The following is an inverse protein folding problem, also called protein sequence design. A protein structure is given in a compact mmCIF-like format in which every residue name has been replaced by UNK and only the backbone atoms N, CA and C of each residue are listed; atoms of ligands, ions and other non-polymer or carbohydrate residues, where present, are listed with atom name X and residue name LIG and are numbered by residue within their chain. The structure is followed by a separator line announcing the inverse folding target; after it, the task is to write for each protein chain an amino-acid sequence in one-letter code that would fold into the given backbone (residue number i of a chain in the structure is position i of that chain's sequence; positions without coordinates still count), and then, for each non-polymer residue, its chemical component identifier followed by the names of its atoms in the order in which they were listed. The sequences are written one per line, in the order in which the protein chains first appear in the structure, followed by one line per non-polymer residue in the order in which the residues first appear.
data_IF_477818092825
#
_entry.id   IF_477818092825
#
_cell.length_a   1.000
_cell.length_b   1.000
_cell.length_c   1.000
_cell.angle_alpha   90.00
_cell.angle_beta   90.00
_cell.angle_gamma   90.00
#
_symmetry.space_group_name_H-M   'P 1'
#
loop_
_entity.id
_entity.type
_entity.pdbx_description
1 polymer ?
#
# COMPACT_ATOMS: atom_id res chain seq x y z
N UNK A 1 0.34 -24.77 -9.57
CA UNK A 1 1.63 -24.09 -9.73
C UNK A 1 1.84 -22.93 -8.48
N UNK A 2 2.46 -23.26 -7.15
CA UNK A 2 2.95 -22.38 -6.03
C UNK A 2 3.11 -21.12 -6.61
N UNK A 3 2.25 -19.87 -6.39
CA UNK A 3 2.53 -18.80 -6.32
C UNK A 3 4.04 -18.09 -6.68
N UNK A 4 4.35 -18.45 -5.37
CA UNK A 4 6.15 -18.19 -5.45
C UNK A 4 6.99 -18.47 -6.10
N UNK A 5 6.32 -19.69 -6.93
CA UNK A 5 7.29 -20.14 -8.01
C UNK A 5 7.25 -19.40 -9.41
N UNK A 6 5.87 -19.46 -9.77
CA UNK A 6 5.40 -17.79 -10.73
C UNK A 6 6.87 -17.23 -10.64
N UNK A 7 6.60 -16.12 -9.28
CA UNK A 7 7.53 -15.44 -8.82
C UNK A 7 8.80 -15.37 -9.67
N UNK A 8 9.34 -16.59 -9.14
CA UNK A 8 10.96 -17.20 -9.14
C UNK A 8 11.45 -16.96 -10.32
N UNK A 9 10.38 -17.58 -11.23
CA UNK A 9 10.41 -18.01 -12.74
C UNK A 9 10.93 -17.00 -13.56
N UNK A 10 9.83 -15.86 -13.48
CA UNK A 10 9.76 -14.37 -13.94
C UNK A 10 10.27 -13.38 -14.09
N UNK A 11 10.59 -13.37 -11.98
CA UNK A 11 11.19 -12.01 -11.89
C UNK A 11 13.00 -12.21 -12.07
N UNK A 12 13.01 -13.77 -12.05
CA UNK A 12 14.88 -14.01 -11.13
C UNK A 12 15.83 -13.11 -12.85
N UNK A 13 15.10 -13.32 -13.99
CA UNK A 13 15.82 -12.38 -15.03
C UNK A 13 16.09 -11.11 -14.95
N UNK A 14 15.21 -10.61 -13.76
CA UNK A 14 15.12 -9.48 -13.49
C UNK A 14 15.18 -8.93 -12.18
N UNK A 15 16.40 -9.65 -11.49
CA UNK A 15 16.49 -9.78 -10.51
C UNK A 15 17.21 -8.42 -10.15
N UNK A 16 18.10 -7.75 -10.78
CA UNK A 16 19.01 -6.27 -10.61
C UNK A 16 17.78 -5.44 -10.65
N UNK A 17 16.99 -4.97 -11.30
CA UNK A 17 15.92 -4.34 -11.53
C UNK A 17 15.09 -4.32 -10.16
N UNK A 18 14.42 -5.38 -9.54
CA UNK A 18 14.07 -5.52 -8.41
C UNK A 18 14.85 -5.14 -6.93
N UNK A 19 16.15 -5.54 -6.84
CA UNK A 19 16.58 -4.80 -6.05
C UNK A 19 17.08 -3.75 -6.39
N UNK A 20 17.13 -2.51 -7.11
CA UNK A 20 17.02 -1.60 -7.59
C UNK A 20 15.63 -0.89 -7.22
N UNK A 21 14.33 -1.03 -7.68
CA UNK A 21 12.88 -0.78 -6.78
C UNK A 21 13.09 -0.96 -5.75
N UNK A 22 13.57 -2.34 -5.09
CA UNK A 22 13.18 -2.50 -3.67
C UNK A 22 14.47 -1.39 -2.95
N UNK A 23 15.91 -1.02 -3.21
CA UNK A 23 16.32 -0.26 -2.79
C UNK A 23 15.98 1.77 -2.50
N UNK A 24 15.63 2.01 -3.93
CA UNK A 24 15.13 3.04 -3.86
C UNK A 24 13.92 3.54 -3.07
N UNK A 25 12.76 2.21 -3.34
CA UNK A 25 11.91 2.01 -2.16
C UNK A 25 12.29 2.20 -0.61
N UNK A 26 13.06 1.87 -0.25
CA UNK A 26 13.97 2.47 0.84
C UNK A 26 14.38 3.28 1.35
N UNK A 27 14.93 3.59 0.23
CA UNK A 27 15.40 5.42 0.18
C UNK A 27 14.41 6.14 0.79
N UNK A 28 13.35 5.81 -0.41
CA UNK A 28 12.45 7.35 -0.54
C UNK A 28 11.44 7.06 0.91
N UNK A 29 11.43 5.83 1.67
CA UNK A 29 11.45 5.60 3.29
C UNK A 29 12.18 6.05 4.19
N UNK A 30 13.39 6.22 4.13
CA UNK A 30 14.14 6.90 5.18
C UNK A 30 14.43 8.45 4.86
N UNK A 31 13.72 9.08 3.57
CA UNK A 31 14.07 10.23 3.25
C UNK A 31 12.69 11.19 3.86
N UNK A 32 11.47 9.94 3.59
CA UNK A 32 10.02 10.62 3.97
C UNK A 32 10.14 11.01 6.17
N UNK A 33 10.77 9.91 6.72
CA UNK A 33 11.07 10.09 7.52
C UNK A 33 11.80 11.39 8.47
N UNK A 34 13.03 11.59 7.47
CA UNK A 34 13.98 13.24 7.86
C UNK A 34 12.88 13.94 7.35
N UNK A 35 11.91 14.09 6.53
CA UNK A 35 10.87 15.19 6.24
C UNK A 35 9.51 15.13 7.14
N UNK A 36 9.30 14.20 7.64
CA UNK A 36 8.67 13.86 8.89
C UNK A 36 8.81 14.96 9.91
N UNK A 37 10.39 14.19 9.98
CA UNK A 37 11.20 14.94 11.32
C UNK A 37 11.33 16.34 11.43
N UNK A 38 11.08 17.11 10.46
CA UNK A 38 11.03 18.43 10.17
C UNK A 38 9.89 19.09 11.16
N UNK A 39 9.19 18.62 11.11
CA UNK A 39 7.90 19.32 11.89
C UNK A 39 8.26 19.63 13.22
N UNK A 40 9.39 18.88 14.03
CA UNK A 40 10.07 18.94 15.72
C UNK A 40 10.88 20.22 15.34
N UNK A 41 11.12 21.06 15.04
CA UNK A 41 11.77 22.32 14.87
C UNK A 41 10.92 23.44 14.34
N UNK A 42 9.80 22.79 13.87
CA UNK A 42 8.74 23.49 13.40
C UNK A 42 7.62 24.16 14.34
N UNK A 43 7.51 22.96 15.17
CA UNK A 43 6.46 22.71 16.61
C UNK A 43 7.40 24.08 17.51
N UNK A 44 8.72 23.34 17.66
CA UNK A 44 9.26 24.66 19.30
C UNK A 44 9.53 25.81 18.99
N UNK A 45 10.06 26.10 16.95
CA UNK A 45 9.90 28.01 17.22
C UNK A 45 8.83 28.12 17.01
N UNK A 46 7.46 27.71 16.41
CA UNK A 46 5.82 28.18 16.58
C UNK A 46 5.52 28.41 18.22
N UNK A 47 5.90 27.15 18.98
CA UNK A 47 5.29 27.47 20.58
C UNK A 47 6.31 27.85 21.46
N UNK A 48 6.90 28.25 21.32
CA UNK A 48 8.29 28.88 22.10
C UNK A 48 8.87 27.87 22.83
N UNK A 49 8.68 26.60 22.48
CA UNK A 49 9.35 25.64 23.33
C UNK A 49 10.71 25.38 23.54
N UNK A 50 11.29 26.84 22.90
CA UNK A 50 12.63 26.94 22.56
C UNK A 50 13.55 27.20 24.07
N UNK A 51 13.33 27.26 25.04
CA UNK A 51 13.72 27.25 26.63
C UNK A 51 14.57 26.06 26.68
N UNK A 52 15.14 24.72 25.84
CA UNK A 52 16.06 23.89 26.90
C UNK A 52 17.27 24.50 26.80
N UNK A 53 18.20 24.87 28.01
CA UNK A 53 19.24 25.17 28.23
C UNK A 53 20.41 23.24 27.76
N UNK A 54 20.16 23.12 26.27
CA UNK A 54 20.85 22.15 25.92
C UNK A 54 22.18 22.66 25.53
N UNK A 55 23.23 21.87 26.70
CA UNK A 55 24.12 22.28 26.45
C UNK A 55 25.20 21.24 24.99
N UNK A 56 26.37 21.66 24.36
CA UNK A 56 26.19 21.28 23.14
C UNK A 56 27.29 20.14 23.50
N UNK A 57 26.55 18.58 23.79
CA UNK A 57 27.29 17.24 23.92
C UNK A 57 28.02 16.65 23.18
N UNK A 58 29.75 16.44 23.01
CA UNK A 58 29.97 15.47 22.28
C UNK A 58 29.73 13.78 22.27
N UNK A 59 29.41 13.68 20.79
CA UNK A 59 28.60 12.69 20.54
C UNK A 59 29.65 11.22 20.63
N UNK A 60 31.18 11.89 20.53
CA UNK A 60 32.31 10.41 20.82
C UNK A 60 32.42 10.28 21.98
N UNK A 61 31.73 10.81 22.74
CA UNK A 61 32.01 10.68 24.58
C UNK A 61 30.86 9.96 25.24
N UNK A 62 29.76 9.59 24.26
CA UNK A 62 28.48 8.62 24.97
C UNK A 62 28.62 7.43 24.55
N UNK A 63 28.02 6.93 25.69
CA UNK A 63 28.09 5.02 24.95
C UNK A 63 27.25 4.68 25.81
N UNK A 64 25.91 4.56 24.58
CA UNK A 64 24.79 3.59 24.68
C UNK A 64 23.69 4.37 23.91
N UNK A 65 22.67 3.56 23.19
CA UNK A 65 22.08 3.97 22.41
C UNK A 65 20.79 5.07 22.84
N UNK A 66 20.58 4.88 23.91
CA UNK A 66 19.63 5.89 24.42
C UNK A 66 20.23 7.36 24.99
N UNK A 67 21.53 7.37 25.21
CA UNK A 67 22.12 8.28 25.36
C UNK A 67 22.53 8.85 24.43
N UNK A 68 22.74 8.47 23.49
CA UNK A 68 23.11 8.73 21.60
C UNK A 68 22.54 9.79 21.50
N UNK A 69 20.95 8.41 21.51
CA UNK A 69 19.73 9.88 20.99
C UNK A 69 20.05 11.16 21.80
N UNK A 70 19.78 11.03 23.05
CA UNK A 70 19.83 12.44 24.01
C UNK A 70 20.18 13.16 23.71
N UNK A 71 21.72 12.97 23.21
CA UNK A 71 23.03 13.58 22.83
C UNK A 71 22.54 13.66 21.43
N UNK A 72 22.26 13.54 20.84
CA UNK A 72 22.10 13.99 19.37
C UNK A 72 20.87 14.89 19.20
N UNK A 73 19.49 15.01 20.01
CA UNK A 73 18.33 15.51 20.06
C UNK A 73 18.65 17.10 20.72
N UNK A 74 19.04 16.88 21.53
CA UNK A 74 20.40 18.30 22.64
C UNK A 74 21.38 18.73 21.54
N UNK A 75 22.14 18.36 20.84
CA UNK A 75 22.91 19.28 19.99
C UNK A 75 21.77 19.57 18.69
N UNK A 76 20.71 18.92 18.23
CA UNK A 76 20.11 19.48 17.49
C UNK A 76 19.19 21.15 17.88
N UNK A 77 18.71 20.68 19.03
CA UNK A 77 18.32 21.37 19.46
C UNK A 77 18.97 23.06 20.11
N UNK A 78 20.47 22.49 20.22
CA UNK A 78 21.64 23.91 20.77
C UNK A 78 21.44 24.66 19.73
N UNK A 79 22.04 23.78 17.85
CA UNK A 79 21.98 24.25 17.03
C UNK A 79 20.51 25.33 16.47
N UNK A 80 19.24 24.63 16.31
CA UNK A 80 18.48 25.57 16.57
C UNK A 80 18.36 26.76 17.25
N UNK A 81 18.69 26.80 18.63
CA UNK A 81 18.52 27.96 19.36
C UNK A 81 19.67 29.12 19.14
N UNK A 82 20.60 28.77 18.97
CA UNK A 82 21.75 29.26 18.47
C UNK A 82 21.34 29.91 17.38
N UNK A 83 21.15 29.36 16.20
CA UNK A 83 20.29 30.09 14.82
C UNK A 83 19.34 30.94 15.32
N UNK A 84 18.26 31.02 15.68
CA UNK A 84 16.61 31.31 16.33
C UNK A 84 17.37 32.79 17.28
N UNK A 85 18.70 32.67 18.30
CA UNK A 85 18.88 33.80 18.72
C UNK A 85 19.82 34.69 17.18
N UNK A 86 20.67 34.20 16.61
CA UNK A 86 21.37 34.86 15.80
C UNK A 86 20.38 35.65 14.87
N UNK A 87 19.57 34.97 14.35
CA UNK A 87 19.20 35.20 13.08
C UNK A 87 17.42 35.16 12.96
N UNK A 88 16.87 35.32 14.24
CA UNK A 88 15.30 35.43 14.10
C UNK A 88 14.47 34.11 14.17
N UNK A 89 13.15 33.74 14.75
CA UNK A 89 13.01 32.58 14.40
C UNK A 89 12.29 32.53 12.72
N UNK A 90 11.96 33.42 12.54
CA UNK A 90 11.45 33.75 10.70
C UNK A 90 12.16 32.78 9.53
N UNK A 91 13.76 33.61 9.75
CA UNK A 91 14.87 32.99 8.91
C UNK A 91 14.81 31.59 9.09
N UNK A 92 15.03 31.26 10.51
CA UNK A 92 15.40 29.55 10.87
C UNK A 92 13.71 28.45 10.62
N UNK A 93 12.83 29.43 10.16
CA UNK A 93 11.33 28.46 9.89
C UNK A 93 11.78 28.93 8.27
N UNK A 94 12.38 29.69 7.50
CA UNK A 94 12.53 29.66 6.21
C UNK A 94 13.32 28.68 5.61
N UNK A 95 14.52 28.42 6.71
CA UNK A 95 15.83 27.23 6.46
C UNK A 95 15.04 26.03 6.24
N UNK A 96 14.25 25.94 7.83
CA UNK A 96 13.11 24.56 8.33
C UNK A 96 12.79 24.12 6.58
N UNK A 97 11.83 25.19 6.42
CA UNK A 97 10.92 24.90 5.17
C UNK A 97 12.05 25.00 3.85
N UNK A 98 13.03 25.15 3.80
CA UNK A 98 13.89 24.80 2.45
C UNK A 98 14.27 23.08 2.85
N UNK A 99 14.09 23.23 3.68
CA UNK A 99 15.26 21.55 4.25
C UNK A 99 13.68 20.82 4.04
N UNK A 100 12.60 20.70 4.17
CA UNK A 100 11.53 20.32 4.16
C UNK A 100 11.20 19.69 2.19
N UNK A 101 11.56 20.96 1.61
CA UNK A 101 10.98 20.96 0.43
C UNK A 101 12.05 20.05 -0.22
N UNK A 102 13.53 20.43 0.19
CA UNK A 102 14.36 19.39 -0.72
C UNK A 102 14.85 17.92 -0.65
N UNK A 103 14.17 17.93 0.63
CA UNK A 103 13.74 16.09 1.64
C UNK A 103 12.82 15.68 1.07
N UNK A 104 12.29 16.22 0.69
CA UNK A 104 10.62 15.93 -0.27
C UNK A 104 11.01 15.83 -1.81
N UNK A 105 11.73 16.81 -1.89
CA UNK A 105 12.03 17.01 -3.55
C UNK A 105 12.87 15.41 -3.81
N UNK A 106 13.83 14.98 -3.12
CA UNK A 106 14.98 13.54 -3.08
C UNK A 106 13.73 12.70 -2.59
N UNK A 107 12.89 12.69 -1.77
CA UNK A 107 11.87 11.61 -1.81
C UNK A 107 10.82 11.33 -2.92
N UNK A 108 10.65 12.45 -3.19
CA UNK A 108 9.93 12.26 -4.84
C UNK A 108 10.80 11.96 -5.76
N UNK A 109 11.82 11.98 -6.24
CA UNK A 109 12.77 11.72 -7.09
C UNK A 109 13.13 9.98 -7.24
N UNK A 110 13.73 9.79 -5.59
CA UNK A 110 13.81 8.32 -5.47
C UNK A 110 12.59 7.33 -5.50
N UNK A 111 11.07 7.65 -5.18
CA UNK A 111 10.03 6.98 -5.54
C UNK A 111 9.88 7.14 -7.03
N UNK A 112 10.05 8.15 -7.64
CA UNK A 112 10.22 7.88 -9.69
C UNK A 112 10.71 6.75 -9.81
N UNK A 113 12.57 7.19 -9.15
CA UNK A 113 13.24 6.70 -9.90
C UNK A 113 12.74 4.74 -9.68
N UNK A 114 12.22 4.55 -8.33
CA UNK A 114 12.01 3.22 -8.09
C UNK A 114 10.89 2.90 -9.20
N UNK A 115 9.79 3.35 -9.63
CA UNK A 115 9.32 2.97 -10.50
C UNK A 115 9.17 3.19 -11.89
N UNK A 116 10.56 4.18 -11.83
CA UNK A 116 11.20 3.91 -13.26
C UNK A 116 11.48 2.82 -13.86
N UNK A 117 12.82 2.04 -12.65
CA UNK A 117 13.04 0.87 -12.43
C UNK A 117 12.24 -0.67 -12.75
N UNK A 118 11.10 -0.52 -12.34
CA UNK A 118 9.68 -1.14 -12.80
C UNK A 118 9.27 -1.21 -13.33
N UNK A 119 9.18 -0.46 -14.59
CA UNK A 119 8.70 -0.29 -15.87
C UNK A 119 9.34 -1.50 -16.36
N UNK A 120 10.77 -1.35 -17.24
CA UNK A 120 10.99 -2.42 -17.67
C UNK A 120 10.66 -3.94 -17.18
N UNK A 121 10.84 -3.90 -15.43
CA UNK A 121 10.65 -5.29 -15.09
C UNK A 121 8.85 -5.92 -15.87
N UNK A 122 8.26 -4.53 -15.99
CA UNK A 122 7.14 -5.38 -15.77
C UNK A 122 6.86 -5.45 -17.40
N UNK A 123 7.54 -4.74 -18.28
CA UNK A 123 6.93 -4.89 -19.47
C UNK A 123 7.87 -6.21 -20.22
N UNK A 124 9.29 -6.58 -19.45
CA UNK A 124 9.65 -7.46 -19.72
C UNK A 124 9.27 -9.19 -19.03
N UNK A 125 8.55 -8.73 -17.72
CA UNK A 125 7.45 -10.05 -17.49
C UNK A 125 6.56 -10.22 -18.80
N UNK A 126 5.92 -9.38 -19.00
CA UNK A 126 4.58 -9.50 -20.30
C UNK A 126 5.35 -9.87 -21.49
N UNK A 127 6.25 -9.44 -22.20
CA UNK A 127 6.74 -10.05 -23.08
C UNK A 127 7.37 -11.63 -23.36
N UNK A 128 7.83 -11.85 -21.79
CA UNK A 128 8.19 -13.18 -21.75
C UNK A 128 7.40 -13.90 -21.69
N UNK A 129 6.05 -13.89 -20.94
CA UNK A 129 4.75 -14.38 -20.81
C UNK A 129 4.28 -14.41 -21.82
N UNK A 130 4.01 -13.54 -23.05
CA UNK A 130 3.54 -13.32 -24.07
C UNK A 130 4.02 -14.11 -25.01
N UNK A 131 5.63 -14.43 -25.30
CA UNK A 131 6.30 -14.96 -26.31
C UNK A 131 6.26 -16.79 -26.04
N UNK A 132 6.30 -17.16 -24.42
CA UNK A 132 6.33 -18.63 -24.09
C UNK A 132 4.95 -19.23 -24.69
N UNK A 133 3.32 -18.24 -24.43
CA UNK A 133 2.68 -18.61 -25.16
C UNK A 133 2.64 -18.53 -26.30
N UNK A 134 2.83 -17.86 -27.16
CA UNK A 134 2.49 -17.90 -29.10
C UNK A 134 3.96 -19.27 -29.11
N UNK A 135 4.72 -19.16 -28.42
CA UNK A 135 5.97 -20.72 -28.87
C UNK A 135 4.51 -22.00 -29.02
N UNK A 136 4.51 -21.67 -27.37
CA UNK A 136 2.87 -23.10 -27.26
C UNK A 136 1.98 -23.07 -27.94
N UNK A 137 1.57 -22.51 -28.51
CA UNK A 137 0.49 -22.11 -29.68
C UNK A 137 0.76 -22.60 -30.96
N UNK A 138 2.23 -22.02 -31.48
CA UNK A 138 2.58 -22.58 -32.57
C UNK A 138 3.56 -24.20 -32.52
N UNK A 139 3.15 -24.30 -31.52
CA UNK A 139 3.84 -26.05 -31.73
C UNK A 139 2.40 -27.23 -31.27
N UNK A 140 1.38 -26.36 -31.45
CA UNK A 140 0.28 -27.56 -31.41
C UNK A 140 -0.29 -27.82 -32.40
N UNK A 141 -0.73 -29.04 -32.46
CA UNK A 141 -1.43 -29.91 -33.70
C UNK A 141 -2.50 -29.16 -33.83
N UNK A 142 -2.62 -29.25 -35.78
CA UNK A 142 -3.52 -28.54 -36.00
C UNK A 142 -5.01 -29.33 -35.49
N UNK A 143 -5.36 -30.37 -35.19
CA UNK A 143 -6.42 -30.87 -34.66
C UNK A 143 -7.14 -30.01 -33.68
N UNK A 144 -5.92 -29.07 -32.86
CA UNK A 144 -6.00 -28.61 -31.40
C UNK A 144 -7.07 -26.98 -31.67
N UNK A 145 -6.83 -26.96 -32.88
CA UNK A 145 -7.54 -25.42 -33.29
C UNK A 145 -8.79 -25.79 -34.36
N UNK A 146 -10.21 -25.80 -33.05
CA UNK A 146 -11.29 -25.15 -33.65
C UNK A 146 -11.58 -24.12 -33.56
N UNK A 147 -12.91 -23.50 -34.09
CA UNK A 147 -13.48 -22.43 -33.99
C UNK A 147 -13.62 -21.84 -32.72
N UNK A 148 -14.16 -22.70 -31.81
CA UNK A 148 -14.42 -21.89 -30.32
C UNK A 148 -13.43 -21.89 -29.79
N UNK A 149 -12.19 -22.89 -29.66
CA UNK A 149 -10.83 -22.33 -29.17
C UNK A 149 -10.09 -21.36 -29.63
N UNK A 150 -10.04 -21.19 -30.90
CA UNK A 150 -9.36 -19.80 -31.50
C UNK A 150 -10.07 -18.76 -30.05
N UNK A 151 -10.82 -18.51 -29.77
CA UNK A 151 -11.03 -17.22 -29.73
C UNK A 151 -10.58 -17.85 -28.00
N UNK A 152 -10.77 -18.41 -27.08
CA UNK A 152 -10.06 -19.14 -26.28
C UNK A 152 -8.76 -19.01 -26.17
N UNK A 153 -7.94 -18.86 -26.77
CA UNK A 153 -6.59 -18.64 -26.91
C UNK A 153 -6.16 -17.37 -27.20
N UNK A 154 -7.12 -16.85 -28.18
CA UNK A 154 -6.84 -15.16 -28.19
C UNK A 154 -7.12 -14.72 -26.99
N UNK A 155 -8.20 -14.79 -25.91
CA UNK A 155 -8.37 -14.07 -24.18
C UNK A 155 -7.46 -14.96 -23.61
N UNK A 156 -6.64 -15.65 -23.87
CA UNK A 156 -5.68 -16.43 -22.86
C UNK A 156 -4.35 -15.19 -23.22
N UNK A 157 -3.84 -15.47 -24.54
CA UNK A 157 -2.78 -14.50 -24.97
C UNK A 157 -3.28 -12.81 -24.76
N UNK A 158 -4.16 -12.44 -24.56
CA UNK A 158 -4.52 -11.03 -24.46
C UNK A 158 -5.19 -10.66 -23.29
N UNK A 159 -5.93 -11.66 -22.20
CA UNK A 159 -6.30 -10.55 -20.95
C UNK A 159 -5.79 -11.45 -20.06
N UNK A 160 -6.01 -12.91 -19.73
CA UNK A 160 -4.88 -13.29 -18.80
C UNK A 160 -3.69 -13.32 -18.88
N UNK A 161 -2.81 -13.13 -19.67
CA UNK A 161 -1.52 -12.74 -19.40
C UNK A 161 -1.50 -11.21 -18.50
N UNK A 162 -2.20 -10.12 -19.39
CA UNK A 162 -1.92 -9.14 -18.31
C UNK A 162 -2.80 -9.33 -16.98
N UNK A 163 -3.43 -10.01 -16.29
CA UNK A 163 -3.77 -10.66 -15.42
C UNK A 163 -3.03 -11.41 -14.28
N UNK A 164 -2.42 -11.88 -15.00
CA UNK A 164 -0.95 -12.82 -14.63
C UNK A 164 0.08 -11.60 -14.14
N UNK A 165 0.43 -10.83 -15.08
CA UNK A 165 1.38 -9.71 -15.01
C UNK A 165 1.25 -8.87 -13.83
N UNK A 166 -0.46 -8.12 -13.87
CA UNK A 166 -0.87 -7.37 -12.53
C UNK A 166 -0.22 -8.30 -11.28
N UNK A 167 -0.70 -9.84 -11.36
CA UNK A 167 -0.62 -10.47 -10.44
C UNK A 167 0.63 -10.56 -9.66
N UNK A 168 1.94 -10.77 -10.47
CA UNK A 168 3.13 -10.94 -10.34
C UNK A 168 3.61 -9.63 -9.44
N UNK A 169 3.37 -8.36 -10.31
CA UNK A 169 3.58 -7.10 -9.74
C UNK A 169 3.51 -6.39 -8.39
N UNK A 170 1.40 -7.12 -8.35
CA UNK A 170 0.97 -6.54 -7.16
C UNK A 170 2.20 -7.41 -5.65
N UNK A 171 2.61 -9.29 -5.83
CA UNK A 171 2.96 -9.85 -5.24
C UNK A 171 4.19 -9.46 -4.87
N UNK A 172 5.08 -8.19 -5.43
CA UNK A 172 6.64 -8.19 -5.59
C UNK A 172 6.22 -6.91 -4.64
N UNK A 173 5.41 -5.73 -4.73
CA UNK A 173 5.20 -4.50 -4.08
C UNK A 173 4.86 -5.56 -2.38
N UNK A 174 3.46 -6.45 -2.31
CA UNK A 174 3.36 -6.90 -0.93
C UNK A 174 4.55 -7.89 -0.52
N UNK A 175 5.24 -8.55 -1.23
CA UNK A 175 6.60 -9.20 -0.13
C UNK A 175 6.99 -9.08 0.07
N UNK A 176 7.59 -7.46 -1.00
CA UNK A 176 9.21 -7.00 -0.35
C UNK A 176 9.11 -5.64 -0.08
N UNK A 177 8.21 -4.71 -0.81
CA UNK A 177 8.27 -3.28 -0.57
C UNK A 177 7.64 -3.36 0.51
N UNK A 178 6.40 -3.42 0.65
CA UNK A 178 5.45 -3.15 2.17
C UNK A 178 5.90 -3.57 3.29
N UNK A 179 6.51 -5.11 3.28
CA UNK A 179 7.03 -5.17 4.86
C UNK A 179 8.60 -4.76 5.07
N UNK A 180 9.00 -4.54 4.11
CA UNK A 180 10.51 -3.68 4.24
C UNK A 180 9.63 -1.60 4.79
N UNK A 181 8.82 -1.60 3.85
CA UNK A 181 8.44 -0.38 4.46
C UNK A 181 8.24 -0.01 5.87
N UNK A 182 7.43 -1.14 6.51
CA UNK A 182 6.33 -1.58 7.66
C UNK A 182 7.57 -1.92 8.58
N UNK A 183 8.86 -2.41 8.06
CA UNK A 183 9.99 -2.62 9.19
C UNK A 183 10.38 -1.56 9.40
N UNK A 184 10.82 -0.47 8.35
CA UNK A 184 11.71 0.89 8.88
C UNK A 184 10.71 1.56 9.72
N UNK A 185 9.81 2.14 9.39
CA UNK A 185 8.80 2.59 10.17
C UNK A 185 8.43 2.20 12.02
N UNK A 186 8.38 0.56 11.49
CA UNK A 186 8.29 0.11 13.46
C UNK A 186 9.65 0.39 14.08
N UNK A 187 10.82 0.39 13.15
CA UNK A 187 12.03 0.70 13.96
C UNK A 187 12.59 1.71 14.27
N UNK A 188 11.47 2.52 13.77
CA UNK A 188 11.57 4.41 13.80
C UNK A 188 10.78 4.44 15.16
N UNK A 189 9.41 4.23 15.17
CA UNK A 189 8.66 4.18 16.34
C UNK A 189 9.48 3.34 17.82
N UNK A 190 9.73 2.39 17.38
CA UNK A 190 10.76 1.51 18.67
C UNK A 190 11.93 2.53 19.13
N UNK A 191 12.69 3.14 18.54
CA UNK A 191 13.66 3.82 18.63
C UNK A 191 13.21 4.84 19.22
N UNK A 192 11.88 5.84 19.20
CA UNK A 192 11.61 6.88 19.77
C UNK A 192 10.88 6.43 21.36
N UNK A 193 10.10 5.60 21.28
CA UNK A 193 9.31 4.73 22.11
C UNK A 193 8.93 3.68 22.27
N UNK A 194 9.88 2.46 22.84
CA UNK A 194 9.76 0.95 22.67
C UNK A 194 7.72 0.90 23.32
N UNK A 195 7.54 1.79 24.66
CA UNK A 195 6.01 1.43 25.07
C UNK A 195 5.09 1.77 24.63
N UNK A 196 5.11 3.16 23.70
CA UNK A 196 4.22 3.02 23.34
C UNK A 196 4.48 2.54 21.39
N UNK A 197 5.27 1.75 21.05
CA UNK A 197 5.07 1.12 20.05
C UNK A 197 4.49 -0.31 20.38
N UNK A 198 4.96 -0.82 21.84
CA UNK A 198 4.38 -2.06 22.48
C UNK A 198 2.70 -1.94 22.23
N UNK A 199 2.43 -1.20 22.61
CA UNK A 199 0.78 -0.89 22.64
C UNK A 199 0.61 -0.68 21.49
N UNK A 200 0.91 0.17 20.46
CA UNK A 200 0.30 0.28 19.07
C UNK A 200 0.60 -1.26 18.50
N UNK A 201 1.39 -2.24 18.69
CA UNK A 201 2.01 -3.32 18.33
C UNK A 201 0.40 -4.88 18.89
N UNK A 202 -0.10 -4.21 19.93
CA UNK A 202 -1.31 -5.05 20.71
C UNK A 202 -2.26 -4.47 19.63
N UNK A 203 -2.45 -2.99 19.55
CA UNK A 203 -3.73 -2.66 18.85
C UNK A 203 -3.97 -3.36 17.06
N UNK A 204 -3.15 -2.99 16.20
CA UNK A 204 -2.92 -3.23 14.93
C UNK A 204 -3.29 -4.66 14.48
N UNK A 205 -3.54 -5.45 15.36
CA UNK A 205 -3.78 -6.79 15.22
C UNK A 205 -5.64 -6.94 15.18
N UNK A 206 -5.64 -6.07 16.01
CA UNK A 206 -7.35 -6.22 16.77
C UNK A 206 -7.98 -5.02 15.33
N UNK A 207 -7.49 -4.24 14.79
CA UNK A 207 -7.74 -3.50 13.58
C UNK A 207 -7.87 -4.38 12.53
N UNK A 208 -6.79 -4.85 12.24
CA UNK A 208 -6.46 -5.87 11.14
C UNK A 208 -7.98 -7.00 11.13
N UNK A 209 -8.00 -7.56 12.24
CA UNK A 209 -9.17 -8.50 12.64
C UNK A 209 -10.13 -8.06 12.13
N UNK A 210 -10.80 -6.76 12.18
CA UNK A 210 -12.10 -5.97 12.08
C UNK A 210 -11.99 -5.80 10.69
N UNK A 211 -10.90 -4.96 9.80
CA UNK A 211 -11.18 -4.73 8.44
C UNK A 211 -10.80 -6.00 7.86
N UNK A 212 -10.32 -7.46 7.99
CA UNK A 212 -10.29 -8.73 7.41
C UNK A 212 -11.48 -9.20 7.47
N UNK A 213 -12.32 -9.24 8.51
CA UNK A 213 -13.64 -9.66 8.38
C UNK A 213 -14.60 -8.91 7.25
N UNK A 214 -14.35 -7.91 7.32
CA UNK A 214 -15.28 -6.93 5.94
C UNK A 214 -14.78 -7.63 4.84
N UNK A 215 -13.24 -7.65 4.89
CA UNK A 215 -12.79 -8.13 3.52
C UNK A 215 -13.53 -9.90 2.84
N UNK A 216 -13.76 -10.34 3.95
CA UNK A 216 -14.30 -11.56 3.61
C UNK A 216 -15.91 -12.07 3.00
N UNK A 217 -16.62 -11.27 3.84
CA UNK A 217 -17.65 -11.18 3.28
C UNK A 217 -17.51 -10.62 2.14
N UNK A 218 -16.94 -9.43 1.33
CA UNK A 218 -17.03 -8.78 0.27
C UNK A 218 -16.30 -10.06 -0.89
N UNK A 219 -15.89 -10.73 -0.20
CA UNK A 219 -14.96 -11.72 -1.17
C UNK A 219 -15.78 -12.91 -2.18
N UNK A 220 -17.01 -13.34 -0.69
CA UNK A 220 -18.06 -14.23 -0.89
C UNK A 220 -19.11 -13.40 -2.21
N UNK A 221 -19.52 -12.30 -1.55
CA UNK A 221 -20.46 -11.03 -2.51
C UNK A 221 -19.93 -11.08 -4.12
N UNK A 222 -18.68 -10.64 -4.21
CA UNK A 222 -17.88 -10.78 -5.88
C UNK A 222 -17.99 -12.14 -6.14
N UNK A 223 -17.49 -12.93 -5.62
CA UNK A 223 -17.80 -14.37 -6.30
C UNK A 223 -19.03 -14.70 -7.13
N UNK A 224 -20.34 -14.81 -5.92
CA UNK A 224 -21.44 -14.71 -7.13
C UNK A 224 -21.88 -13.56 -8.31
N UNK A 225 -21.82 -12.38 -7.81
CA UNK A 225 -21.26 -11.59 -8.99
C UNK A 225 -20.71 -12.07 -10.36
N UNK A 226 -19.74 -12.78 -9.94
CA UNK A 226 -18.30 -13.11 -11.03
C UNK A 226 -19.43 -14.58 -12.21
N UNK A 227 -20.47 -15.00 -10.86
CA UNK A 227 -21.21 -16.47 -11.35
C UNK A 227 -22.32 -15.63 -12.39
N UNK A 228 -22.81 -14.70 -11.86
CA UNK A 228 -23.81 -14.17 -12.59
C UNK A 228 -23.39 -13.01 -13.79
N UNK A 229 -22.26 -12.58 -14.10
CA UNK A 229 -21.81 -12.18 -15.61
C UNK A 229 -21.70 -13.73 -16.06
N UNK A 230 -21.08 -14.91 -15.63
CA UNK A 230 -20.97 -15.91 -16.31
C UNK A 230 -22.45 -16.17 -16.85
N UNK A 231 -23.47 -16.57 -16.21
CA UNK A 231 -24.61 -16.35 -16.74
C UNK A 231 -25.37 -15.67 -17.86
N UNK A 232 -24.94 -14.62 -17.77
CA UNK A 232 -25.15 -13.16 -18.50
C UNK A 232 -24.81 -13.67 -19.80
N UNK A 233 -23.26 -13.79 -20.15
CA UNK A 233 -22.43 -14.72 -20.91
C UNK A 233 -23.16 -15.47 -21.85
N UNK A 234 -23.77 -16.66 -21.05
CA UNK A 234 -24.09 -17.82 -21.54
C UNK A 234 -25.39 -17.84 -21.92
N UNK A 235 -26.25 -16.85 -21.56
CA UNK A 235 -27.53 -16.73 -22.06
C UNK A 235 -27.13 -15.99 -23.29
N UNK A 236 -26.15 -14.55 -23.76
CA UNK A 236 -25.89 -14.04 -24.51
C UNK A 236 -25.71 -15.17 -25.78
N UNK A 237 -24.64 -15.89 -25.44
CA UNK A 237 -24.30 -16.70 -26.34
C UNK A 237 -25.31 -17.96 -26.76
N UNK A 238 -26.40 -18.63 -25.55
CA UNK A 238 -27.22 -19.21 -26.29
C UNK A 238 -27.92 -18.97 -27.46
N UNK A 239 -28.26 -16.81 -27.08
CA UNK A 239 -29.47 -16.34 -28.06
C UNK A 239 -28.64 -16.40 -29.12
N UNK A 240 -27.48 -15.93 -29.58
CA UNK A 240 -26.90 -15.34 -30.95
C UNK A 240 -26.67 -16.68 -31.33
N UNK A 241 -26.39 -17.71 -30.79
CA UNK A 241 -25.84 -19.53 -31.45
C UNK A 241 -27.35 -19.59 -32.29
N UNK A 242 -28.93 -19.65 -31.25
CA UNK A 242 -29.88 -20.06 -31.63
C UNK A 242 -30.87 -18.98 -32.18
N UNK A 243 -30.20 -17.97 -32.96
CA UNK A 243 -31.27 -16.66 -33.30
C UNK A 243 -31.86 -17.10 -34.52
N UNK A 244 -31.63 -18.10 -35.17
CA UNK A 244 -32.46 -18.23 -36.36
C UNK A 244 -33.54 -19.12 -35.65
N UNK A 245 -33.57 -20.27 -34.66
CA UNK A 245 -34.61 -21.01 -34.37
C UNK A 245 -35.39 -20.03 -33.45
N UNK A 246 -34.84 -18.89 -32.90
CA UNK A 246 -35.82 -17.37 -32.40
C UNK A 246 -36.76 -16.92 -33.12
N UNK A 247 -36.27 -16.37 -34.14
CA UNK A 247 -36.67 -15.97 -35.25
C UNK A 247 -37.79 -16.82 -35.93
N UNK A 248 -37.59 -17.95 -36.17
CA UNK A 248 -38.75 -18.80 -36.65
C UNK A 248 -40.01 -18.98 -35.70
N UNK A 249 -39.46 -18.80 -34.47
CA UNK A 249 -40.95 -19.35 -33.95
C UNK A 249 -40.86 -18.02 -32.78
N UNK A 250 -41.00 -16.93 -33.24
CA UNK A 250 -41.11 -15.77 -32.81
C UNK A 250 -41.14 -15.25 -31.26
N UNK A 251 -39.58 -16.01 -30.64
CA UNK A 251 -40.06 -16.29 -29.64
C UNK A 251 -39.09 -14.94 -28.92
N UNK A 252 -39.11 -13.99 -29.32
CA UNK A 252 -37.84 -12.74 -28.62
C UNK A 252 -38.61 -12.29 -27.64
N UNK A 253 -39.63 -11.91 -27.43
CA UNK A 253 -39.91 -11.37 -26.16
C UNK A 253 -39.57 -12.55 -24.77
N UNK A 254 -40.26 -13.49 -25.18
CA UNK A 254 -39.46 -14.83 -23.92
C UNK A 254 -38.90 -14.77 -23.45
N UNK A 255 -37.33 -14.47 -24.61
CA UNK A 255 -36.02 -14.49 -24.43
C UNK A 255 -35.52 -12.88 -23.72
N UNK A 256 -36.29 -11.89 -24.58
CA UNK A 256 -36.27 -10.47 -24.02
C UNK A 256 -36.90 -10.55 -22.26
N UNK A 257 -37.77 -11.35 -22.01
CA UNK A 257 -38.27 -11.54 -20.68
C UNK A 257 -37.55 -11.85 -19.56
N UNK A 258 -36.58 -13.32 -19.88
CA UNK A 258 -35.58 -14.40 -19.66
C UNK A 258 -34.54 -13.18 -19.22
N UNK A 259 -33.54 -12.57 -20.23
CA UNK A 259 -32.58 -11.55 -20.04
C UNK A 259 -33.00 -10.84 -19.09
N UNK A 260 -34.05 -10.10 -19.12
CA UNK A 260 -34.05 -8.75 -17.99
C UNK A 260 -34.23 -8.87 -17.16
N UNK A 261 -35.00 -10.07 -16.97
CA UNK A 261 -35.14 -10.90 -15.36
C UNK A 261 -33.40 -11.03 -14.74
N UNK A 262 -32.81 -11.63 -15.64
CA UNK A 262 -31.14 -12.11 -15.26
C UNK A 262 -30.61 -10.77 -15.05
N UNK A 263 -30.65 -9.51 -15.59
CA UNK A 263 -29.96 -8.49 -15.14
C UNK A 263 -30.79 -8.02 -14.25
N UNK A 264 -31.72 -7.96 -13.92
CA UNK A 264 -32.31 -7.62 -12.28
C UNK A 264 -31.77 -7.73 -11.62
N UNK A 265 -31.80 -9.24 -11.52
CA UNK A 265 -30.85 -9.90 -10.40
C UNK A 265 -29.48 -9.76 -10.30
N UNK A 266 -28.56 -9.14 -11.69
CA UNK A 266 -27.38 -9.29 -11.58
C UNK A 266 -27.57 -7.65 -10.96
N UNK A 267 -27.93 -7.29 -11.25
CA UNK A 267 -28.35 -5.24 -10.60
C UNK A 267 -28.52 -5.23 -9.02
N UNK A 268 -29.13 -6.24 -8.97
CA UNK A 268 -29.21 -5.96 -7.02
C UNK A 268 -28.11 -7.04 -6.53
N UNK A 269 -27.75 -7.59 -7.23
CA UNK A 269 -26.34 -8.53 -6.53
C UNK A 269 -25.06 -7.54 -6.55
N UNK A 270 -24.87 -6.79 -7.63
CA UNK A 270 -24.20 -5.60 -7.99
C UNK A 270 -23.96 -4.86 -6.96
N UNK A 271 -25.84 -4.13 -6.78
CA UNK A 271 -25.64 -2.82 -5.94
C UNK A 271 -25.46 -3.65 -4.46
N UNK A 272 -25.42 -4.39 -3.60
CA UNK A 272 -25.12 -5.32 -2.94
C UNK A 272 -23.57 -5.42 -2.48
N UNK A 273 -23.33 -5.69 -3.35
CA UNK A 273 -21.71 -5.60 -3.13
C UNK A 273 -21.17 -4.66 -3.16
N UNK A 274 -21.61 -3.50 -4.00
CA UNK A 274 -21.23 -1.95 -4.33
C UNK A 274 -21.24 -1.33 -3.13
N UNK A 275 -22.79 -1.13 -2.21
CA UNK A 275 -22.85 -0.83 -0.81
C UNK A 275 -21.80 -1.26 -0.08
N UNK A 276 -21.09 -2.54 0.02
CA UNK A 276 -20.79 -2.91 0.97
C UNK A 276 -18.95 -2.92 0.74
N UNK A 277 -18.66 -2.48 -0.23
CA UNK A 277 -17.54 -2.02 -1.24
C UNK A 277 -17.39 -0.77 -0.48
N UNK A 278 -18.31 0.26 -0.78
CA UNK A 278 -17.96 1.83 -0.66
C UNK A 278 -17.92 1.82 1.17
N UNK A 279 -18.52 0.90 2.02
CA UNK A 279 -18.60 0.99 3.25
C UNK A 279 -17.13 1.12 3.85
N UNK A 280 -16.01 -0.08 3.03
CA UNK A 280 -15.08 -0.58 3.77
C UNK A 280 -13.95 0.29 4.18
N UNK A 281 -14.18 1.74 2.74
CA UNK A 281 -13.72 3.21 3.20
C UNK A 281 -13.86 3.97 4.43
N UNK A 282 -14.82 4.09 4.70
CA UNK A 282 -15.44 5.01 5.71
C UNK A 282 -15.19 4.33 6.96
N UNK A 283 -15.51 2.73 7.45
CA UNK A 283 -14.95 1.94 8.49
C UNK A 283 -13.40 1.84 8.28
N UNK A 284 -12.53 1.45 7.40
CA UNK A 284 -11.46 1.97 7.49
C UNK A 284 -10.59 2.72 8.20
N UNK A 285 -11.20 3.71 7.50
CA UNK A 285 -10.99 5.37 8.57
C UNK A 285 -11.46 6.20 9.67
N UNK A 286 -12.72 5.20 10.13
CA UNK A 286 -13.26 5.29 11.57
C UNK A 286 -12.19 4.59 12.53
N UNK A 287 -11.97 3.94 11.86
CA UNK A 287 -10.50 2.87 12.84
C UNK A 287 -9.38 3.10 12.57
N UNK A 288 -8.95 3.52 11.32
CA UNK A 288 -7.13 4.44 11.75
C UNK A 288 -7.58 5.52 12.81
N UNK A 289 -9.16 6.69 12.55
CA UNK A 289 -8.99 7.22 13.40
C UNK A 289 -9.06 6.84 14.99
N UNK A 290 -9.75 5.89 15.51
CA UNK A 290 -9.67 5.75 16.81
C UNK A 290 -8.69 5.12 17.21
N UNK A 291 -7.65 4.65 16.10
CA UNK A 291 -6.51 4.00 16.92
C UNK A 291 -5.63 5.31 17.32
N UNK A 292 -5.89 6.22 15.92
CA UNK A 292 -4.78 7.49 16.73
C UNK A 292 -5.49 8.06 17.73
N UNK A 293 -6.57 7.92 18.30
CA UNK A 293 -7.29 8.90 19.25
C UNK A 293 -6.95 8.42 20.55
N UNK A 294 -6.81 6.74 20.09
CA UNK A 294 -6.21 5.69 21.52
C UNK A 294 -4.85 6.23 21.68
N UNK A 295 -4.43 6.04 20.80
CA UNK A 295 -2.73 6.18 20.76
C UNK A 295 -2.63 7.87 21.53
N UNK A 296 -3.36 9.15 21.31
CA UNK A 296 -3.11 10.21 21.47
C UNK A 296 -3.31 10.23 23.15
N UNK A 297 -4.60 9.28 23.67
CA UNK A 297 -4.81 9.34 24.55
C UNK A 297 -3.64 8.79 25.91
N UNK A 298 -3.53 7.44 25.14
CA UNK A 298 -2.68 6.58 26.05
C UNK A 298 -0.70 7.45 25.95
N UNK A 299 -0.72 8.17 25.21
CA UNK A 299 0.62 8.99 25.08
C UNK A 299 0.46 10.41 26.01
N UNK A 300 -0.55 10.95 25.54
CA UNK A 300 -0.52 12.07 26.68
C UNK A 300 -0.58 11.59 27.82
N UNK A 301 -1.15 10.86 28.56
CA UNK A 301 -1.27 10.06 29.98
C UNK A 301 0.10 9.87 30.04
N UNK A 302 1.12 9.34 29.14
CA UNK A 302 2.37 8.91 29.32
C UNK A 302 3.19 10.34 29.57
N UNK A 303 2.90 11.16 28.80
CA UNK A 303 3.38 12.90 28.76
C UNK A 303 3.73 13.59 29.86
N UNK A 304 2.18 13.91 30.19
CA UNK A 304 1.44 14.56 31.34
C UNK A 304 1.92 14.13 32.58
N UNK A 305 1.85 12.40 32.41
CA UNK A 305 2.75 11.91 33.96
C UNK A 305 3.78 12.27 34.24
N UNK A 306 4.89 12.82 33.22
CA UNK A 306 6.38 12.63 33.63
C UNK A 306 7.22 11.38 33.11
N UNK A 307 5.90 10.10 33.26
CA UNK A 307 6.96 8.87 32.81
C UNK A 307 7.42 8.69 31.68
N UNK A 308 7.51 9.35 30.52
CA UNK A 308 8.05 9.51 29.18
C UNK A 308 9.25 10.16 29.21
N UNK A 309 10.27 10.01 28.79
CA UNK A 309 11.37 10.56 28.03
C UNK A 309 10.80 11.72 26.44
N UNK A 310 9.77 11.33 26.01
CA UNK A 310 9.34 12.32 24.81
C UNK A 310 8.55 13.37 25.20
N UNK A 311 9.18 14.40 24.54
CA UNK A 311 8.29 15.86 24.32
C UNK A 311 7.06 15.78 23.48
N UNK A 312 6.52 16.57 23.25
CA UNK A 312 4.61 17.07 22.65
C UNK A 312 5.41 17.02 20.92
N UNK A 313 6.77 17.34 20.59
CA UNK A 313 6.97 17.15 19.06
C UNK A 313 7.17 16.85 18.61
N UNK A 314 7.87 15.48 19.10
CA UNK A 314 8.41 14.35 18.98
C UNK A 314 7.03 13.32 19.09
N UNK A 315 5.88 13.52 20.16
CA UNK A 315 5.28 12.61 20.00
C UNK A 315 3.72 12.57 18.63
N UNK A 316 4.13 14.26 18.62
CA UNK A 316 3.11 14.72 17.08
C UNK A 316 4.00 13.65 16.02
N UNK A 317 5.16 13.87 15.86
CA UNK A 317 6.36 13.31 14.84
C UNK A 317 5.98 11.48 14.99
N UNK A 318 5.95 10.99 16.00
CA UNK A 318 5.52 9.35 16.05
C UNK A 318 4.22 9.10 15.50
N UNK A 319 3.37 10.03 16.14
CA UNK A 319 1.81 9.74 14.88
C UNK A 319 2.06 10.15 13.68
N UNK A 320 2.66 10.77 13.27
CA UNK A 320 2.97 11.09 11.81
C UNK A 320 3.49 9.46 10.94
N UNK A 321 4.33 9.17 12.04
CA UNK A 321 4.72 7.98 11.39
C UNK A 321 4.08 6.58 11.25
N UNK A 322 3.32 6.55 12.62
CA UNK A 322 2.44 5.54 13.18
C UNK A 322 1.01 5.50 11.50
N UNK A 323 0.63 6.82 11.04
CA UNK A 323 -0.64 7.19 10.57
C UNK A 323 0.53 6.61 9.39
N UNK A 324 1.32 6.78 8.66
CA UNK A 324 2.38 6.64 7.21
C UNK A 324 2.41 4.91 7.23
N UNK A 325 2.56 3.98 8.35
CA UNK A 325 2.36 2.76 8.58
C UNK A 325 1.04 2.35 7.90
N UNK A 326 0.03 2.58 7.60
CA UNK A 326 -1.54 2.10 7.75
C UNK A 326 -1.76 1.96 6.28
N UNK A 327 -1.76 2.63 5.52
CA UNK A 327 -1.29 2.46 3.87
C UNK A 327 -0.65 1.03 3.57
N UNK A 328 0.63 0.86 3.99
CA UNK A 328 1.10 -0.19 3.65
C UNK A 328 0.77 -1.79 4.32
N UNK A 329 0.17 -1.52 5.36
CA UNK A 329 -0.20 -2.42 6.09
C UNK A 329 -1.54 -3.04 5.88
N UNK A 330 -2.58 -1.90 5.02
CA UNK A 330 -3.77 -2.49 4.40
C UNK A 330 -3.16 -2.99 3.44
N UNK A 331 -2.62 -2.64 2.54
CA UNK A 331 -1.74 -3.52 1.36
C UNK A 331 -1.79 -4.93 1.35
N UNK A 332 -0.90 -5.28 2.79
CA UNK A 332 -0.34 -6.48 3.36
C UNK A 332 -1.57 -7.31 3.41
N UNK A 333 -2.61 -6.40 4.19
CA UNK A 333 -3.82 -7.28 4.61
C UNK A 333 -4.65 -7.60 3.10
N UNK A 334 -4.89 -7.03 2.05
CA UNK A 334 -5.77 -7.01 0.76
C UNK A 334 -5.18 -8.17 -0.17
N UNK A 335 -3.79 -8.10 0.16
CA UNK A 335 -2.92 -9.12 -0.81
C UNK A 335 -3.07 -10.71 0.00
N UNK A 336 -3.20 -10.95 1.25
CA UNK A 336 -3.59 -11.52 1.67
C UNK A 336 -4.92 -12.72 1.29
N UNK A 337 -5.18 -11.82 0.76
CA UNK A 337 -7.07 -12.09 0.06
C UNK A 337 -7.03 -12.41 -1.26
N UNK A 338 -6.38 -11.98 -1.78
CA UNK A 338 -5.79 -11.90 -3.59
C UNK A 338 -5.11 -12.97 -3.94
N UNK A 339 -3.87 -13.20 -3.26
CA UNK A 339 -2.73 -14.51 -3.53
C UNK A 339 -3.38 -15.71 -3.38
N UNK A 340 -4.67 -16.11 -2.83
CA UNK A 340 -5.51 -17.38 -3.22
C UNK A 340 -6.53 -17.46 -4.34
#
# INVERSE_FOLDING_TARGET
MSFLRLIRRFASPYKWLVVLNLLFNMLSTVLSLFSFAAIIPVLRILFGISQVDAAWVDLSSVSGVEQWQTAAKGNLYYLLGEQIAEHGGAMVLAWVGLFLAVMTGLKCLTAWLANFYMVPLRTGVLRDLRRQLYDKVVSLPLGYFTQERKGDILSRMTNDVNEVEASIMSALDVLFKDPIMILIYLLTLFVISWQLTLFVLILLPLAGLLIGRIGRNLKRASRQGQEQNADILSQMEETLSGLRVVKAFNAEDKLRQRFNRLIDATRQTFNRINRRYYLAHPVSEFLGTTLIAVILWFGGVLILGHHSTIDAATFIYYLIIFYSIINPAKDLSRAGYSIR
#
